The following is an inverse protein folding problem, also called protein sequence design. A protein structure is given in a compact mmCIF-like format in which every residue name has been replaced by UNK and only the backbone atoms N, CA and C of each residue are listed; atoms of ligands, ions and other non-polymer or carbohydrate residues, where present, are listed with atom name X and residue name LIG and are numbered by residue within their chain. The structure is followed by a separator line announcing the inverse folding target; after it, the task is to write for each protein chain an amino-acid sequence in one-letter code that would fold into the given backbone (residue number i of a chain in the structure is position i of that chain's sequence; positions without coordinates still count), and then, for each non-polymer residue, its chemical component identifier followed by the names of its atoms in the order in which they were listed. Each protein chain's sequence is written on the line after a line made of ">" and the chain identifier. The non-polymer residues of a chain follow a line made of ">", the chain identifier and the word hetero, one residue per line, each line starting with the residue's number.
data_IF_705822409200
#
_entry.id   IF_705822409200
#
_cell.length_a   1.000
_cell.length_b   1.000
_cell.length_c   1.000
_cell.angle_alpha   90.00
_cell.angle_beta   90.00
_cell.angle_gamma   90.00
#
_symmetry.space_group_name_H-M   'P 1'
#
loop_
_entity.id
_entity.type
_entity.pdbx_description
1 polymer ?
#
# COMPACT_ATOMS: atom_id res chain seq x y z
N UNK A 1 22.26 -15.22 7.15
CA UNK A 1 22.05 -14.05 5.87
C UNK A 1 22.45 -12.75 6.18
N UNK A 2 23.35 -12.25 5.60
CA UNK A 2 24.16 -10.97 5.55
C UNK A 2 22.61 -10.25 4.81
N UNK A 3 22.42 -8.95 5.01
CA UNK A 3 21.60 -7.60 4.49
C UNK A 3 22.80 -6.78 3.38
N UNK A 4 22.39 -6.72 2.00
CA UNK A 4 22.50 -5.81 1.79
C UNK A 4 22.82 -3.97 1.85
N UNK A 5 23.99 -3.13 1.66
CA UNK A 5 23.41 -1.95 2.29
C UNK A 5 22.27 -1.16 1.68
N UNK A 6 21.62 -1.62 0.69
CA UNK A 6 20.75 -1.02 -0.33
C UNK A 6 19.31 -1.61 -0.25
N UNK A 7 19.36 -2.59 0.76
CA UNK A 7 18.23 -3.26 0.92
C UNK A 7 17.09 -2.67 1.84
N UNK A 8 16.07 -2.18 1.46
CA UNK A 8 14.80 -2.08 2.00
C UNK A 8 15.04 -2.07 3.72
N UNK A 9 14.30 -1.04 4.61
CA UNK A 9 14.73 -1.06 5.80
C UNK A 9 13.33 -1.58 6.43
N UNK A 10 13.09 -2.89 7.02
CA UNK A 10 12.77 -3.40 8.29
C UNK A 10 11.70 -2.14 9.07
N UNK A 11 10.55 -1.84 8.55
CA UNK A 11 9.91 -0.61 9.46
C UNK A 11 9.44 -1.27 11.33
N UNK A 12 10.04 -2.43 11.44
CA UNK A 12 9.02 -3.38 12.65
C UNK A 12 11.11 -3.01 13.53
N UNK A 13 11.90 -3.53 12.94
CA UNK A 13 13.07 -3.19 13.79
C UNK A 13 14.46 -2.21 13.60
N UNK A 14 13.73 -1.32 12.20
CA UNK A 14 14.79 -0.71 11.68
C UNK A 14 16.22 -1.33 11.25
N UNK A 15 16.38 -2.45 10.99
CA UNK A 15 17.37 -2.74 10.35
C UNK A 15 16.90 -3.08 8.70
N UNK A 16 18.29 -3.12 7.93
CA UNK A 16 17.77 -3.41 6.47
C UNK A 16 16.91 -5.11 6.41
N UNK A 17 16.23 -5.59 5.88
CA UNK A 17 16.06 -6.85 5.33
C UNK A 17 17.20 -7.65 4.55
N UNK A 18 16.83 -9.33 5.29
CA UNK A 18 17.90 -10.02 4.96
C UNK A 18 18.07 -10.20 3.78
N UNK A 19 19.12 -10.95 2.64
CA UNK A 19 19.09 -10.96 1.16
C UNK A 19 18.00 -12.31 1.33
N UNK A 20 18.31 -13.22 2.42
CA UNK A 20 16.79 -14.27 2.26
C UNK A 20 15.53 -13.90 2.64
N UNK A 21 15.73 -13.17 3.09
CA UNK A 21 13.92 -12.07 2.74
C UNK A 21 13.73 -11.37 1.45
N UNK A 22 14.59 -10.91 1.10
CA UNK A 22 14.63 -10.30 -0.55
C UNK A 22 14.19 -11.31 -1.61
N UNK A 23 14.99 -12.63 -1.08
CA UNK A 23 14.53 -13.33 -2.29
C UNK A 23 12.94 -14.11 -2.48
N UNK A 24 12.89 -14.28 -0.56
CA UNK A 24 11.57 -14.75 -0.60
C UNK A 24 10.32 -13.08 -1.08
N UNK A 25 10.56 -11.84 -1.03
CA UNK A 25 9.85 -11.15 -1.38
C UNK A 25 9.81 -11.10 -2.78
N UNK A 26 10.83 -11.41 -3.68
CA UNK A 26 10.80 -11.87 -5.12
C UNK A 26 9.67 -12.76 -5.60
N UNK A 27 9.63 -13.96 -4.85
CA UNK A 27 8.63 -15.07 -5.51
C UNK A 27 6.77 -14.08 -5.02
N UNK A 28 7.01 -13.05 -3.76
CA UNK A 28 5.63 -12.75 -3.67
C UNK A 28 5.43 -11.62 -4.84
N UNK A 29 6.39 -10.85 -5.37
CA UNK A 29 5.85 -10.02 -6.44
C UNK A 29 5.90 -10.72 -7.58
N UNK A 30 5.98 -12.46 -7.85
CA UNK A 30 6.19 -13.08 -9.18
C UNK A 30 4.70 -13.22 -8.81
N UNK A 31 4.05 -13.97 -7.71
CA UNK A 31 2.44 -13.61 -7.47
C UNK A 31 1.52 -12.95 -7.35
N UNK A 32 1.79 -11.42 -7.11
CA UNK A 32 1.15 -10.48 -6.89
C UNK A 32 2.23 -9.30 -7.72
N UNK A 33 2.10 -9.47 -9.01
CA UNK A 33 2.95 -8.39 -9.43
C UNK A 33 2.59 -6.69 -9.41
N UNK A 34 1.35 -6.45 -9.44
CA UNK A 34 0.53 -5.49 -8.97
C UNK A 34 0.75 -4.77 -7.22
N UNK A 35 1.36 -5.47 -6.76
CA UNK A 35 1.17 -5.05 -4.93
C UNK A 35 2.67 -4.15 -4.64
N UNK A 36 1.94 -3.42 -4.37
CA UNK A 36 3.19 -2.08 -4.58
C UNK A 36 3.60 -2.16 -2.62
N UNK A 37 3.12 -3.03 -1.91
CA UNK A 37 3.21 -2.90 -0.36
C UNK A 37 5.08 -4.13 -0.36
N UNK A 38 4.61 -4.96 -1.27
CA UNK A 38 6.18 -5.95 -1.24
C UNK A 38 7.34 -5.09 -1.15
N UNK A 39 8.28 -5.17 -0.51
CA UNK A 39 9.36 -4.56 -0.05
C UNK A 39 10.63 -5.07 -1.21
N UNK A 40 10.58 -3.92 -2.21
CA UNK A 40 11.87 -4.36 -3.33
C UNK A 40 12.91 -3.14 -3.22
N UNK A 41 14.00 -3.90 -3.40
CA UNK A 41 15.01 -2.46 -3.71
C UNK A 41 14.72 -1.46 -4.92
N UNK A 42 14.86 -0.36 -4.47
CA UNK A 42 14.68 0.75 -5.76
C UNK A 42 15.92 1.46 -5.95
N UNK A 43 16.24 1.67 -7.20
CA UNK A 43 17.31 2.33 -7.93
C UNK A 43 16.93 3.89 -7.59
N UNK A 44 18.14 4.65 -7.61
CA UNK A 44 18.06 6.01 -6.80
C UNK A 44 16.87 6.99 -7.46
N UNK A 45 16.82 6.67 -8.74
CA UNK A 45 15.78 7.35 -9.43
C UNK A 45 14.34 7.31 -9.09
N UNK A 46 14.19 5.88 -8.98
CA UNK A 46 12.93 5.23 -8.52
C UNK A 46 12.54 5.73 -7.38
N UNK A 47 13.28 5.92 -6.32
CA UNK A 47 13.18 6.56 -4.64
C UNK A 47 12.75 7.44 -5.05
N UNK A 48 13.40 8.82 -6.10
CA UNK A 48 12.77 9.76 -6.33
C UNK A 48 11.73 9.97 -6.60
N UNK A 49 11.08 9.18 -7.80
CA UNK A 49 10.34 9.14 -8.42
C UNK A 49 8.78 9.12 -7.43
N UNK A 50 9.06 8.01 -6.34
CA UNK A 50 7.93 7.82 -5.23
C UNK A 50 8.11 8.86 -4.35
N UNK A 51 9.23 9.44 -3.95
CA UNK A 51 8.63 10.88 -3.36
C UNK A 51 8.22 11.89 -3.66
N UNK A 52 8.40 11.85 -5.39
CA UNK A 52 7.67 13.03 -5.66
C UNK A 52 5.69 12.57 -6.15
N UNK A 53 6.17 11.01 -6.83
CA UNK A 53 5.13 11.11 -6.33
C UNK A 53 3.64 11.30 -5.06
N UNK A 54 4.56 10.99 -3.31
CA UNK A 54 4.05 11.01 -2.63
C UNK A 54 3.93 12.58 -2.56
N UNK A 55 4.89 13.42 -2.60
CA UNK A 55 4.09 15.37 -2.16
C UNK A 55 3.29 15.24 -3.67
N UNK A 56 3.21 14.96 -4.83
CA UNK A 56 1.98 15.39 -5.51
C UNK A 56 0.73 14.86 -5.18
N UNK A 57 0.57 13.80 -4.54
CA UNK A 57 -0.67 12.80 -3.75
C UNK A 57 -1.20 14.06 -2.39
N UNK A 58 -0.11 14.90 -1.36
CA UNK A 58 -0.07 15.15 -0.45
C UNK A 58 -0.64 17.31 -1.23
N UNK A 59 -0.38 17.31 -2.20
CA UNK A 59 -0.87 18.46 -3.07
C UNK A 59 -2.33 18.27 -3.35
N UNK A 60 -2.49 17.24 -4.16
CA UNK A 60 -4.01 17.20 -4.47
C UNK A 60 -4.40 16.80 -3.24
N UNK A 61 -4.00 16.48 -2.32
CA UNK A 61 -5.25 16.43 -0.61
C UNK A 61 -5.63 17.62 -0.36
N UNK A 62 -4.89 18.61 -0.13
CA UNK A 62 -4.84 19.87 0.10
C UNK A 62 -5.85 20.79 -0.87
N UNK A 63 -5.66 20.51 -2.64
CA UNK A 63 -6.96 21.12 -3.26
C UNK A 63 -8.05 20.11 -3.29
N UNK A 64 -8.31 19.46 -2.52
CA UNK A 64 -9.74 18.26 -2.21
C UNK A 64 -10.10 19.38 -1.36
N UNK A 65 -9.42 19.26 -0.09
CA UNK A 65 -10.18 20.08 1.19
C UNK A 65 -10.39 21.60 0.70
N UNK A 66 -9.83 21.99 -0.26
CA UNK A 66 -9.81 23.50 -0.58
C UNK A 66 -11.07 23.86 -1.53
N UNK A 67 -11.66 22.39 -2.65
CA UNK A 67 -12.63 22.16 -3.16
C UNK A 67 -11.92 22.96 -4.65
N UNK A 68 -10.26 22.61 -4.88
CA UNK A 68 -9.51 23.48 -6.02
C UNK A 68 -9.41 22.36 -6.78
N UNK A 69 -9.23 20.92 -6.31
CA UNK A 69 -8.89 19.65 -7.22
C UNK A 69 -10.01 19.60 -8.60
N UNK A 70 -9.35 18.98 -9.82
CA UNK A 70 -9.67 18.84 -10.75
C UNK A 70 -10.28 17.67 -10.44
N UNK A 71 -11.28 17.14 -11.32
CA UNK A 71 -11.64 15.13 -11.67
C UNK A 71 -10.54 14.27 -11.43
N UNK A 72 -9.48 14.88 -12.55
CA UNK A 72 -8.76 13.76 -12.59
C UNK A 72 -7.85 14.15 -11.20
N UNK A 73 -7.18 15.09 -10.43
CA UNK A 73 -6.64 15.01 -9.80
C UNK A 73 -7.22 14.31 -8.27
N UNK A 74 -8.23 14.02 -8.21
CA UNK A 74 -9.46 13.73 -7.12
C UNK A 74 -9.29 12.09 -7.54
N UNK A 75 -9.65 11.93 -9.02
CA UNK A 75 -9.30 10.40 -8.98
C UNK A 75 -8.04 9.72 -8.45
N UNK A 76 -7.05 10.31 -8.86
CA UNK A 76 -5.62 9.60 -8.70
C UNK A 76 -5.51 9.90 -7.28
N UNK A 77 -5.46 10.59 -6.69
CA UNK A 77 -5.14 10.67 -5.27
C UNK A 77 -6.08 9.47 -4.44
N UNK A 78 -7.86 9.31 -4.81
CA UNK A 78 -8.39 8.59 -4.06
C UNK A 78 -7.94 6.99 -4.31
N UNK A 79 -7.65 6.52 -6.40
CA UNK A 79 -6.80 5.85 -6.55
C UNK A 79 -5.63 5.40 -5.72
N UNK A 80 -4.74 6.34 -5.31
CA UNK A 80 -3.54 6.41 -4.91
C UNK A 80 -3.76 5.35 -3.41
N UNK A 81 -5.01 6.05 -2.64
CA UNK A 81 -5.34 5.43 -1.09
C UNK A 81 -6.00 4.30 -1.88
N UNK A 82 -6.54 4.22 -2.51
CA UNK A 82 -7.71 2.70 -2.24
C UNK A 82 -6.19 1.71 -2.91
N UNK A 83 -5.54 1.88 -3.26
CA UNK A 83 -4.37 0.57 -3.62
C UNK A 83 -3.87 0.27 -3.01
N UNK A 84 -2.98 0.88 -1.89
CA UNK A 84 -2.69 0.83 -0.45
C UNK A 84 -3.53 -0.12 -0.27
N UNK A 85 -4.91 0.05 0.06
CA UNK A 85 -5.92 -0.66 1.23
C UNK A 85 -6.06 -2.13 0.36
N UNK A 86 -6.28 -2.19 -0.85
CA UNK A 86 -6.48 -3.62 -1.60
C UNK A 86 -4.94 -3.99 -1.96
N UNK A 87 -3.52 -3.69 -1.95
CA UNK A 87 -2.45 -4.21 -1.83
C UNK A 87 -2.37 -5.14 -0.61
N UNK A 88 -3.12 -4.54 0.99
CA UNK A 88 -2.81 -5.22 2.19
C UNK A 88 -3.94 -6.09 2.43
N UNK A 89 -4.80 -5.60 1.43
CA UNK A 89 -5.94 -6.90 1.76
C UNK A 89 -6.03 -7.97 1.56
N UNK A 90 -4.95 -8.10 0.05
CA UNK A 90 -4.51 -8.75 -0.60
C UNK A 90 -3.71 -9.87 -0.57
N UNK A 91 -2.90 -9.42 0.68
CA UNK A 91 -1.57 -9.57 0.84
C UNK A 91 -1.84 -10.78 2.63
N UNK A 92 -2.95 -10.45 3.24
CA UNK A 92 -3.77 -11.13 4.33
C UNK A 92 -4.16 -11.71 3.96
N UNK A 93 -5.36 -11.86 2.45
CA UNK A 93 -5.99 -12.91 2.28
C UNK A 93 -5.10 -13.55 2.02
N UNK A 94 -4.38 -13.89 1.20
CA UNK A 94 -3.06 -14.75 0.61
C UNK A 94 -2.38 -15.43 2.06
N UNK A 95 -2.21 -14.82 2.96
CA UNK A 95 -1.81 -15.41 4.30
C UNK A 95 -2.54 -16.46 5.09
N UNK A 96 -4.12 -15.78 5.32
CA UNK A 96 -4.94 -16.83 5.78
C UNK A 96 -5.60 -17.76 5.09
N UNK A 97 -5.54 -17.75 3.46
CA UNK A 97 -5.91 -18.72 3.00
C UNK A 97 -5.03 -19.63 2.45
N UNK A 98 -3.78 -19.79 2.71
CA UNK A 98 -2.46 -20.70 2.13
C UNK A 98 -2.48 -21.70 3.06
N UNK A 99 -2.34 -22.93 1.83
CA UNK A 99 -2.54 -24.10 2.52
C UNK A 99 -1.40 -24.72 3.75
N UNK A 100 -1.26 -25.21 4.75
CA UNK A 100 -0.50 -25.88 5.36
C UNK A 100 0.12 -24.46 6.46
N UNK A 101 -0.57 -22.97 6.39
CA UNK A 101 -0.15 -22.24 6.84
C UNK A 101 -0.09 -22.05 8.39
N UNK A 102 0.12 -22.68 9.18
CA UNK A 102 -0.23 -22.74 10.80
C UNK A 102 -0.36 -21.14 11.46
N UNK A 103 -1.26 -20.40 11.70
CA UNK A 103 -1.61 -19.19 12.42
C UNK A 103 -2.27 -19.62 13.74
N UNK A 104 -1.59 -19.23 14.62
CA UNK A 104 -2.68 -19.17 15.97
C UNK A 104 -3.95 -18.48 15.89
N UNK A 105 -4.93 -19.14 16.53
CA UNK A 105 -6.04 -18.37 16.79
C UNK A 105 -6.18 -16.61 16.90
N UNK A 106 -5.15 -16.27 17.70
CA UNK A 106 -5.09 -15.19 18.05
C UNK A 106 -4.13 -14.28 16.61
N UNK A 107 -3.32 -14.96 16.38
CA UNK A 107 -2.72 -13.98 14.64
C UNK A 107 -3.83 -14.12 13.66
N UNK A 108 -4.61 -14.98 13.65
CA UNK A 108 -5.59 -15.17 12.48
C UNK A 108 -6.45 -14.11 13.11
N UNK A 109 -6.93 -13.84 14.07
CA UNK A 109 -8.15 -12.71 14.39
C UNK A 109 -7.38 -11.72 14.23
N UNK A 110 -6.18 -11.37 14.52
CA UNK A 110 -5.56 -9.98 14.15
C UNK A 110 -6.09 -9.41 13.01
N UNK A 111 -5.19 -10.53 11.52
CA UNK A 111 -5.50 -10.48 10.31
C UNK A 111 -6.32 -10.35 9.56
N UNK A 112 -7.92 -10.95 10.39
CA UNK A 112 -8.91 -10.93 10.11
C UNK A 112 -9.97 -9.52 10.22
N UNK A 113 -9.41 -9.08 11.73
CA UNK A 113 -9.70 -7.57 12.04
C UNK A 113 -9.12 -6.61 11.31
N UNK A 114 -7.83 -6.67 11.00
CA UNK A 114 -6.84 -6.07 10.25
C UNK A 114 -7.78 -5.66 8.26
N UNK A 115 -7.92 -6.94 8.00
CA UNK A 115 -8.50 -7.12 7.09
C UNK A 115 -10.19 -6.18 7.09
N UNK A 116 -10.95 -6.19 7.73
CA UNK A 116 -12.01 -5.94 7.61
C UNK A 116 -12.08 -4.63 8.06
N UNK A 117 -11.09 -4.25 8.80
CA UNK A 117 -10.83 -2.58 8.62
C UNK A 117 -10.44 -2.15 7.68
N UNK A 118 -9.57 -2.33 6.82
CA UNK A 118 -9.73 -1.98 5.37
C UNK A 118 -10.31 -2.27 4.31
N UNK A 119 -11.61 -2.92 4.28
CA UNK A 119 -12.14 -3.15 3.49
C UNK A 119 -13.46 -2.07 4.07
N UNK A 120 -13.74 -1.68 5.45
CA UNK A 120 -14.68 -0.78 5.63
C UNK A 120 -14.15 0.65 5.08
N UNK A 121 -12.69 0.88 5.62
CA UNK A 121 -11.32 1.90 4.73
C UNK A 121 -12.07 1.93 3.38
N UNK A 122 -11.73 1.10 2.73
CA UNK A 122 -11.90 1.18 1.23
C UNK A 122 -13.84 1.65 0.91
N UNK A 123 -14.58 0.93 1.31
CA UNK A 123 -16.37 1.79 0.94
C UNK A 123 -16.15 3.03 1.56
N UNK A 124 -15.58 3.76 2.91
CA UNK A 124 -15.45 5.23 3.45
C UNK A 124 -14.85 6.14 1.70
N UNK A 125 -13.42 5.52 1.48
CA UNK A 125 -12.49 6.25 0.60
C UNK A 125 -13.82 6.44 -0.60
N UNK A 126 -14.03 5.56 -1.32
CA UNK A 126 -14.91 5.26 -2.31
C UNK A 126 -16.20 6.01 -1.93
N UNK A 127 -16.72 6.21 -0.82
CA UNK A 127 -18.27 7.36 -1.00
C UNK A 127 -17.92 9.04 -0.86
N UNK A 128 -16.24 8.93 -0.18
CA UNK A 128 -15.44 10.32 -0.12
C UNK A 128 -15.26 10.81 -1.64
N UNK A 129 -14.62 9.90 -2.66
CA UNK A 129 -14.47 10.37 -3.78
C UNK A 129 -15.10 10.93 -4.09
N UNK A 130 -16.85 9.66 -4.57
CA UNK A 130 -18.11 10.72 -4.91
C UNK A 130 -18.22 11.85 -4.23
N UNK A 131 -18.38 12.15 -3.16
CA UNK A 131 -18.69 13.81 -2.58
C UNK A 131 -16.99 14.47 -3.15
N UNK A 132 -16.23 14.48 -3.23
CA UNK A 132 -15.23 15.13 -3.78
C UNK A 132 -15.76 15.81 -5.21
N UNK A 133 -16.03 14.48 -6.25
CA UNK A 133 -16.26 14.89 -8.07
C UNK A 133 -17.53 15.38 -7.78
N UNK A 134 -17.92 15.70 -6.75
CA UNK A 134 -19.23 16.96 -7.08
C UNK A 134 -18.81 18.31 -7.02
N UNK A 135 -17.35 18.45 -6.22
CA UNK A 135 -16.85 19.48 -5.77
C UNK A 135 -15.66 19.37 -6.88
N UNK A 136 -15.65 19.19 -8.04
CA UNK A 136 -14.11 18.95 -8.43
C UNK A 136 -14.36 20.78 -9.67
N UNK A 137 -13.46 21.19 -9.85
CA UNK A 137 -13.16 22.09 -11.07
C UNK A 137 -12.83 21.69 -12.14
N UNK A 138 -13.66 22.46 -13.19
CA UNK A 138 -13.43 21.78 -14.60
C UNK A 138 -11.86 22.16 -14.97
#
# INVERSE_FOLDING_TARGET
>A
SLADPDNPINPQNERPFTNRQMRQFEKLRQKFPGNTLIPRKLSPEQKAERERQTQYIYEIQTKIVKKEATQQEINEYYDYQIKGMTDRIELIDYVLKKPGAVLSPENRDKLENVRAMNERTLKAYEEARQRALKNAVD
#
